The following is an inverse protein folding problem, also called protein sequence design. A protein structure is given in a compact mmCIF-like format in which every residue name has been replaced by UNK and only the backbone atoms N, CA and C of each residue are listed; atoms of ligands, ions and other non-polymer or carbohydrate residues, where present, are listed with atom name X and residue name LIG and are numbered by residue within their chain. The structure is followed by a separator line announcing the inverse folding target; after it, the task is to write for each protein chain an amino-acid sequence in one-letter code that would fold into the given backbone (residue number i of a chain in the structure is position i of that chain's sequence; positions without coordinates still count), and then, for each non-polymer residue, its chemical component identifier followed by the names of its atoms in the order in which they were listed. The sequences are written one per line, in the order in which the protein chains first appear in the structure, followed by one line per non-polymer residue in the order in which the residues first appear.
data_IF_832615863308
#
_entry.id   IF_832615863308
#
_cell.length_a   1.000
_cell.length_b   1.000
_cell.length_c   1.000
_cell.angle_alpha   90.00
_cell.angle_beta   90.00
_cell.angle_gamma   90.00
#
_symmetry.space_group_name_H-M   'P 1'
#
loop_
_entity.id
_entity.type
_entity.pdbx_description
1 polymer ?
#
# COMPACT_ATOMS: atom_id res chain seq x y z
N UNK A 1 -19.80 19.74 -7.33
CA UNK A 1 -19.11 18.17 -6.37
C UNK A 1 -18.30 17.83 -6.99
N UNK A 2 -17.15 18.04 -5.76
CA UNK A 2 -15.68 17.56 -6.45
C UNK A 2 -15.21 15.66 -6.57
N UNK A 3 -15.18 15.20 -7.30
CA UNK A 3 -15.51 13.98 -7.73
C UNK A 3 -14.26 12.96 -7.04
N UNK A 4 -13.81 11.37 -7.03
CA UNK A 4 -13.17 10.98 -6.47
C UNK A 4 -11.75 11.49 -6.99
N UNK A 5 -11.50 11.66 -8.13
CA UNK A 5 -10.27 12.39 -8.59
C UNK A 5 -9.37 13.95 -7.76
N UNK A 6 -10.59 14.73 -7.36
CA UNK A 6 -10.58 15.56 -6.68
C UNK A 6 -10.07 15.53 -4.77
N UNK A 7 -9.98 13.78 -5.32
CA UNK A 7 -10.49 13.52 -3.30
C UNK A 7 -9.15 14.01 -2.43
N UNK A 8 -8.73 14.78 -1.61
CA UNK A 8 -7.70 15.26 -1.17
C UNK A 8 -7.05 14.87 -0.07
N UNK A 9 -5.79 14.35 -0.15
CA UNK A 9 -5.23 13.71 1.39
C UNK A 9 -4.39 14.92 1.78
N UNK A 10 -4.99 15.13 3.31
CA UNK A 10 -4.04 16.17 3.81
C UNK A 10 -3.13 16.08 4.06
N UNK A 11 -2.26 17.11 3.49
CA UNK A 11 -0.98 17.43 3.51
C UNK A 11 0.32 16.79 2.09
N UNK A 12 -0.70 16.26 1.41
CA UNK A 12 -0.17 15.41 0.84
C UNK A 12 -0.93 15.66 -1.18
N UNK A 13 -1.67 15.83 -1.15
CA UNK A 13 -2.14 16.24 -2.63
C UNK A 13 -3.37 15.53 -3.04
N UNK A 14 -3.85 15.47 -4.02
CA UNK A 14 -4.78 14.57 -4.48
C UNK A 14 -4.41 13.12 -4.44
N UNK A 15 -5.50 12.43 -4.21
CA UNK A 15 -5.45 10.52 -4.12
C UNK A 15 -4.74 10.06 -4.96
N UNK A 16 -5.00 10.97 -5.88
CA UNK A 16 -4.05 9.99 -7.90
C UNK A 16 -2.53 10.67 -7.23
N UNK A 17 -2.12 11.85 -7.07
CA UNK A 17 -0.66 12.73 -6.89
C UNK A 17 -0.33 11.26 -5.58
N UNK A 18 -0.96 10.74 -4.64
CA UNK A 18 -0.35 10.51 -4.03
C UNK A 18 -0.18 8.54 -4.20
N UNK A 19 -1.40 8.22 -4.87
CA UNK A 19 -0.92 6.35 -5.44
C UNK A 19 0.49 6.94 -6.63
N UNK A 20 0.52 7.89 -7.51
CA UNK A 20 1.39 8.07 -8.53
C UNK A 20 3.29 8.04 -7.41
N UNK A 21 2.83 8.67 -6.35
CA UNK A 21 3.89 9.02 -5.40
C UNK A 21 4.12 7.97 -5.15
N UNK A 22 3.48 7.34 -4.43
CA UNK A 22 3.81 5.57 -3.66
C UNK A 22 4.15 4.54 -4.50
N UNK A 23 3.47 4.42 -5.74
CA UNK A 23 4.16 3.75 -6.91
C UNK A 23 6.07 4.11 -7.22
N UNK A 24 6.19 5.67 -6.78
CA UNK A 24 7.79 6.23 -7.81
C UNK A 24 8.58 5.67 -5.93
N UNK A 25 8.15 6.35 -4.85
CA UNK A 25 9.08 5.38 -3.38
C UNK A 25 8.98 4.33 -3.60
N UNK A 26 8.33 3.47 -4.01
CA UNK A 26 7.89 1.64 -3.85
C UNK A 26 9.40 1.45 -5.39
N UNK A 27 9.29 2.08 -5.91
CA UNK A 27 10.15 1.46 -7.09
C UNK A 27 11.55 1.75 -6.95
N UNK A 28 11.91 2.82 -6.00
CA UNK A 28 13.46 3.35 -5.58
C UNK A 28 13.44 2.34 -3.80
N UNK A 29 13.07 1.68 -3.50
CA UNK A 29 13.39 0.57 -2.75
C UNK A 29 13.87 -0.90 -3.11
N UNK A 30 15.03 -0.86 -2.61
CA UNK A 30 16.09 -1.95 -3.37
C UNK A 30 15.36 -3.56 -2.28
N UNK A 31 15.46 -3.57 -1.15
CA UNK A 31 14.95 -4.98 -0.63
C UNK A 31 13.68 -4.95 -0.53
N UNK A 32 12.38 -4.22 -0.57
CA UNK A 32 11.05 -4.31 -0.42
C UNK A 32 10.41 -3.55 -1.33
N UNK A 33 10.58 -3.89 -3.06
CA UNK A 33 10.51 -3.29 -4.01
C UNK A 33 8.88 -3.90 -4.38
N UNK A 34 8.69 -5.50 -4.50
CA UNK A 34 7.84 -6.20 -4.74
C UNK A 34 6.60 -6.11 -4.15
N UNK A 35 7.11 -5.79 -2.78
CA UNK A 35 5.94 -5.38 -1.63
C UNK A 35 5.32 -4.46 -1.65
N UNK A 36 6.33 -3.08 -1.72
CA UNK A 36 5.41 -1.65 -2.19
C UNK A 36 4.82 -1.91 -3.35
N UNK A 37 5.31 -3.01 -4.58
CA UNK A 37 4.14 -2.75 -5.73
C UNK A 37 3.02 -3.25 -5.54
N UNK A 38 3.21 -4.38 -4.95
CA UNK A 38 1.69 -4.99 -4.42
C UNK A 38 0.91 -4.44 -3.45
N UNK A 39 1.13 -3.89 -2.63
CA UNK A 39 0.62 -2.35 -1.71
C UNK A 39 0.19 -1.33 -2.73
N UNK A 40 0.35 -0.94 -3.51
CA UNK A 40 -0.04 0.05 -4.91
C UNK A 40 -0.88 -0.80 -5.37
N UNK A 41 -0.75 -1.57 -6.12
CA UNK A 41 -2.34 -2.55 -6.62
C UNK A 41 -3.21 -3.05 -6.02
N UNK A 42 -3.06 -2.86 -4.55
CA UNK A 42 -4.17 -3.03 -3.62
C UNK A 42 -5.03 -1.62 -3.74
N UNK A 43 -4.30 -0.91 -3.28
CA UNK A 43 -4.94 0.60 -3.13
C UNK A 43 -5.42 1.12 -4.51
N UNK A 44 -5.13 0.70 -5.32
CA UNK A 44 -5.52 0.85 -7.08
C UNK A 44 -6.36 0.25 -7.00
N UNK A 45 -6.85 -0.98 -6.85
CA UNK A 45 -7.78 -1.20 -6.50
C UNK A 45 -9.58 -1.05 -6.02
N UNK A 46 -8.76 -0.54 -4.76
CA UNK A 46 -9.76 -0.05 -3.96
C UNK A 46 -10.04 1.31 -4.45
N UNK A 47 -9.51 2.42 -5.49
CA UNK A 47 -9.69 3.45 -5.94
C UNK A 47 -10.26 3.54 -6.99
N UNK A 48 -10.33 2.55 -7.90
CA UNK A 48 -11.01 2.11 -9.00
C UNK A 48 -12.86 1.65 -8.38
N UNK A 49 -12.20 0.69 -7.34
CA UNK A 49 -13.74 0.46 -7.01
C UNK A 49 -14.79 1.48 -6.64
N UNK A 50 -14.08 2.55 -5.76
CA UNK A 50 -15.11 3.64 -5.27
C UNK A 50 -15.34 4.47 -6.41
N UNK A 51 -14.43 4.23 -7.77
CA UNK A 51 -14.52 4.98 -8.51
C UNK A 51 -15.88 5.05 -9.97
N UNK A 52 -15.31 3.83 -9.41
CA UNK A 52 -17.12 2.97 -10.50
C UNK A 52 -18.05 2.45 -9.55
N UNK A 53 -18.55 2.75 -8.62
CA UNK A 53 -19.38 3.59 -7.60
C UNK A 53 -19.84 4.78 -7.98
N UNK A 54 -19.00 5.85 -8.11
CA UNK A 54 -19.81 7.11 -8.46
C UNK A 54 -19.81 7.13 -10.37
N UNK A 55 -19.07 6.33 -11.35
CA UNK A 55 -19.50 6.68 -12.21
C UNK A 55 -20.81 5.50 -12.76
N UNK A 56 -21.35 4.48 -11.64
CA UNK A 56 -22.37 4.02 -11.63
C UNK A 56 -23.65 4.61 -10.81
N UNK A 57 -23.37 6.17 -10.40
CA UNK A 57 -24.16 6.75 -10.13
C UNK A 57 -24.51 6.81 -8.37
N UNK A 58 -23.96 5.77 -7.71
CA UNK A 58 -23.74 5.31 -6.62
C UNK A 58 -22.54 6.27 -5.79
N UNK A 59 -23.12 6.42 -4.40
CA UNK A 59 -21.85 7.68 -3.71
C UNK A 59 -21.74 6.64 -2.95
N UNK A 60 -19.96 6.86 -2.61
CA UNK A 60 -19.46 5.66 -1.72
C UNK A 60 -19.85 6.65 -0.49
N UNK A 61 -19.92 5.72 0.63
CA UNK A 61 -19.67 5.51 1.72
C UNK A 61 -19.14 6.90 2.07
N UNK A 62 -19.19 7.96 2.94
CA UNK A 62 -18.33 8.59 3.58
C UNK A 62 -17.02 8.48 4.42
N UNK A 63 -17.42 7.40 5.32
CA UNK A 63 -16.63 6.63 6.00
C UNK A 63 -15.79 6.14 5.34
N UNK A 64 -15.96 5.13 4.02
CA UNK A 64 -15.08 4.24 3.02
C UNK A 64 -14.02 5.59 2.68
N UNK A 65 -14.86 6.81 1.87
CA UNK A 65 -13.41 7.86 1.78
C UNK A 65 -12.66 8.14 2.68
N UNK A 66 -13.12 8.64 4.04
CA UNK A 66 -12.04 8.90 5.05
C UNK A 66 -10.75 7.59 4.91
N UNK A 67 -11.62 6.42 5.53
CA UNK A 67 -10.31 5.49 5.82
C UNK A 67 -9.61 5.13 4.56
N UNK A 68 -9.95 5.57 3.25
CA UNK A 68 -9.08 5.06 2.00
C UNK A 68 -8.11 6.07 2.20
N UNK A 69 -8.46 7.65 2.40
CA UNK A 69 -7.17 8.69 2.97
C UNK A 69 -6.66 8.57 3.62
N UNK A 70 -6.73 7.84 5.26
CA UNK A 70 -6.53 7.75 5.84
C UNK A 70 -5.47 6.52 5.72
N UNK A 71 -5.44 5.74 5.02
CA UNK A 71 -5.14 4.46 4.40
C UNK A 71 -3.98 5.12 3.15
N UNK A 72 -4.16 5.95 2.30
CA UNK A 72 -3.16 6.53 1.77
C UNK A 72 -2.33 7.31 2.38
N UNK A 73 -2.44 7.73 3.14
CA UNK A 73 -1.61 9.31 4.32
C UNK A 73 -0.48 8.08 4.92
N UNK A 74 -1.50 6.82 5.09
CA UNK A 74 -0.23 5.85 6.22
C UNK A 74 1.04 5.22 5.19
N UNK A 75 0.25 4.98 4.14
CA UNK A 75 1.12 4.75 3.01
C UNK A 75 2.15 5.28 2.78
N UNK A 76 2.05 6.22 2.35
CA UNK A 76 2.96 7.50 1.80
C UNK A 76 3.55 7.54 3.14
N UNK A 77 3.29 8.12 4.06
CA UNK A 77 4.28 8.67 5.42
C UNK A 77 5.51 7.11 5.31
N UNK A 78 5.12 5.96 5.47
CA UNK A 78 5.48 4.95 5.81
C UNK A 78 7.04 4.66 4.66
N UNK A 79 6.65 4.60 3.42
CA UNK A 79 7.44 4.92 2.43
C UNK A 79 8.49 5.76 2.34
N UNK A 80 7.88 7.20 2.31
CA UNK A 80 8.74 8.51 2.62
C UNK A 80 10.09 8.07 3.77
N UNK A 81 9.65 7.54 5.22
CA UNK A 81 9.96 7.34 5.78
C UNK A 81 11.44 6.41 5.94
N UNK A 82 11.43 5.37 4.54
CA UNK A 82 12.07 4.56 4.49
C UNK A 82 12.81 4.63 3.04
N UNK A 83 12.47 5.42 2.22
CA UNK A 83 13.51 5.64 1.02
C UNK A 83 14.62 5.98 1.01
N UNK A 84 15.46 6.55 1.66
CA UNK A 84 16.89 6.98 2.13
C UNK A 84 17.59 6.27 2.82
N UNK A 85 16.93 5.25 3.56
CA UNK A 85 17.56 4.72 4.40
C UNK A 85 18.82 3.54 3.66
N UNK A 86 20.27 3.59 4.46
CA UNK A 86 21.07 2.84 3.80
C UNK A 86 21.14 1.15 4.32
N UNK A 87 21.81 0.72 3.40
CA UNK A 87 21.84 -0.87 3.58
C UNK A 87 22.60 -1.93 4.70
N UNK A 88 22.82 -0.82 6.21
CA UNK A 88 22.80 -0.79 7.84
C UNK A 88 21.34 -1.13 8.42
N UNK A 89 20.36 -0.43 7.74
CA UNK A 89 19.20 -0.40 8.34
C UNK A 89 18.57 -1.31 8.08
N UNK A 90 19.40 -2.53 7.10
CA UNK A 90 18.15 -3.66 6.46
C UNK A 90 18.22 -4.69 6.74
N UNK A 91 18.37 -4.94 8.35
CA UNK A 91 17.85 -6.13 8.87
C UNK A 91 16.93 -5.16 9.97
N UNK A 92 17.03 -4.50 10.82
CA UNK A 92 16.33 -3.70 12.05
C UNK A 92 15.22 -2.81 11.50
N UNK A 93 15.65 -2.24 10.48
CA UNK A 93 14.36 -1.54 9.64
C UNK A 93 13.77 -2.10 8.55
N UNK A 94 13.62 -3.24 8.08
CA UNK A 94 13.19 -4.28 7.47
C UNK A 94 12.01 -4.74 8.06
N UNK A 95 12.62 -5.34 9.44
CA UNK A 95 11.30 -6.27 10.01
C UNK A 95 10.04 -4.85 10.55
N UNK A 96 10.60 -4.01 10.70
CA UNK A 96 9.67 -2.44 11.16
C UNK A 96 8.83 -2.65 10.31
N UNK A 97 9.54 -1.96 8.74
CA UNK A 97 8.61 -1.88 7.41
C UNK A 97 7.98 -2.63 7.05
N UNK A 98 7.83 -3.78 7.08
CA UNK A 98 7.84 -5.22 6.42
C UNK A 98 6.06 -5.08 8.00
N UNK A 99 6.48 -5.48 9.10
CA UNK A 99 5.37 -5.03 10.30
C UNK A 99 4.30 -3.67 10.20
N UNK A 100 4.50 -2.92 9.05
CA UNK A 100 4.07 -1.43 8.79
C UNK A 100 3.22 -1.81 7.52
N UNK A 101 3.65 -2.39 6.60
CA UNK A 101 3.16 -3.00 5.01
C UNK A 101 2.21 -3.75 5.61
N UNK A 102 2.34 -4.79 6.42
CA UNK A 102 1.40 -5.79 7.07
C UNK A 102 0.24 -4.91 7.81
N UNK A 103 0.75 -4.14 8.53
CA UNK A 103 -0.64 -3.96 9.13
C UNK A 103 -1.78 -2.57 8.06
N UNK A 104 -0.91 -2.28 6.97
CA UNK A 104 -1.57 -1.34 6.29
C UNK A 104 -2.35 -2.20 5.25
N UNK A 105 -1.75 -3.48 4.72
CA UNK A 105 -2.14 -4.27 3.71
C UNK A 105 -3.77 -5.36 4.70
N UNK A 106 -3.69 -5.45 6.21
CA UNK A 106 -4.73 -5.40 6.49
C UNK A 106 -5.89 -4.34 6.63
N UNK A 107 -5.57 -3.13 7.20
CA UNK A 107 -6.68 -1.94 6.92
C UNK A 107 -7.03 -2.26 5.64
N UNK A 108 -6.18 -2.13 4.19
CA UNK A 108 -6.77 -2.54 3.11
C UNK A 108 -7.99 -3.77 3.03
N UNK A 109 -7.17 -4.72 3.72
CA UNK A 109 -8.25 -5.95 3.71
C UNK A 109 -9.61 -5.99 4.44
N UNK A 110 -9.70 -5.52 5.45
CA UNK A 110 -11.03 -5.17 6.45
C UNK A 110 -11.46 -3.95 5.69
N UNK A 111 -11.02 -3.15 4.82
CA UNK A 111 -11.78 -1.86 3.58
C UNK A 111 -12.40 -2.63 3.06
N UNK A 112 -12.32 -3.85 2.20
CA UNK A 112 -12.93 -4.43 1.24
C UNK A 112 -14.03 -5.17 2.63
N UNK A 113 -13.59 -5.85 2.98
CA UNK A 113 -14.89 -6.61 4.08
C UNK A 113 -15.91 -5.47 4.71
N UNK A 114 -15.53 -4.50 5.29
CA UNK A 114 -16.20 -3.59 6.03
C UNK A 114 -17.33 -3.32 4.94
N UNK A 115 -16.95 -2.55 3.89
CA UNK A 115 -17.91 -1.95 2.62
C UNK A 115 -17.88 -2.74 1.60
N UNK A 116 -18.22 -4.28 1.76
CA UNK A 116 -18.29 -5.01 0.40
C UNK A 116 -18.10 -5.10 -0.32
N UNK A 117 -16.91 -4.40 -0.54
CA UNK A 117 -16.21 -4.41 -2.48
C UNK A 117 -16.13 -5.82 -2.92
N UNK A 118 -16.28 -5.67 -4.08
CA UNK A 118 -15.70 -6.91 -4.87
C UNK A 118 -14.04 -6.79 -4.98
N UNK A 119 -13.76 -8.04 -3.87
CA UNK A 119 -12.66 -8.25 -3.87
C UNK A 119 -11.81 -9.22 -5.38
N UNK A 120 -10.58 -8.75 -5.77
CA UNK A 120 -9.98 -9.14 -6.92
C UNK A 120 -9.38 -10.20 -6.18
N UNK A 121 -8.17 -11.14 -6.94
CA UNK A 121 -7.28 -12.41 -6.68
C UNK A 121 -6.34 -11.12 -6.11
N UNK A 122 -5.95 -9.80 -6.39
CA UNK A 122 -4.41 -9.31 -6.02
C UNK A 122 -4.88 -8.71 -4.70
N UNK A 123 -6.35 -9.31 -4.01
CA UNK A 123 -6.58 -8.50 -2.82
C UNK A 123 -6.59 -9.77 -2.22
N UNK A 124 -7.19 -11.00 -2.33
CA UNK A 124 -7.43 -12.47 -1.57
C UNK A 124 -5.87 -13.33 -1.19
N UNK A 125 -4.78 -12.91 -1.88
CA UNK A 125 -3.52 -13.84 -1.57
C UNK A 125 -2.52 -12.75 -1.27
N UNK A 126 -2.93 -11.89 -1.02
CA UNK A 126 -1.95 -10.79 0.18
C UNK A 126 -0.82 -11.52 0.89
N UNK A 127 -1.35 -12.13 1.64
CA UNK A 127 -0.96 -12.76 3.16
C UNK A 127 0.07 -13.78 2.72
N UNK A 128 -0.35 -14.46 1.79
CA UNK A 128 0.79 -15.82 0.66
C UNK A 128 2.06 -15.13 0.18
N UNK A 129 1.97 -13.63 -0.73
CA UNK A 129 2.44 -13.00 -1.37
C UNK A 129 3.67 -12.80 -0.11
N UNK A 130 3.16 -11.50 1.39
CA UNK A 130 3.48 -11.30 1.71
C UNK A 130 5.09 -12.06 2.82
N UNK A 131 4.35 -13.32 2.84
CA UNK A 131 4.62 -14.65 3.35
C UNK A 131 5.90 -14.92 2.13
N UNK A 132 5.88 -14.90 1.31
CA UNK A 132 6.73 -15.33 0.14
C UNK A 132 7.76 -14.09 0.06
N UNK A 133 7.44 -13.23 0.01
CA UNK A 133 8.61 -11.79 -0.01
C UNK A 133 9.39 -11.89 1.14
N UNK A 134 9.13 -12.24 2.31
CA UNK A 134 9.93 -12.18 3.74
C UNK A 134 10.53 -13.69 3.99
N UNK A 135 10.29 -15.01 2.86
CA UNK A 135 11.16 -16.05 2.89
C UNK A 135 12.10 -15.44 1.79
N UNK A 136 12.06 -15.29 0.37
CA UNK A 136 13.43 -14.83 -0.07
C UNK A 136 14.37 -13.31 0.30
N UNK A 137 13.67 -12.67 1.07
CA UNK A 137 14.48 -12.01 1.86
C UNK A 137 15.24 -12.33 3.01
N UNK A 138 15.27 -13.57 3.75
CA UNK A 138 15.57 -14.36 4.56
C UNK A 138 16.84 -15.02 4.18
N UNK A 139 16.17 -15.33 2.55
CA UNK A 139 17.33 -16.18 2.20
C UNK A 139 18.37 -15.46 1.71
N UNK A 140 18.07 -14.19 0.87
CA UNK A 140 18.91 -13.49 0.42
C UNK A 140 20.05 -12.54 1.18
N UNK A 141 19.43 -12.34 2.62
CA UNK A 141 20.41 -12.08 4.05
C UNK A 141 20.95 -13.11 4.40
N UNK A 142 20.98 -14.03 3.95
CA UNK A 142 21.49 -15.65 5.15
C UNK A 142 22.54 -15.83 3.95
N UNK A 143 22.51 -15.61 2.04
CA UNK A 143 23.69 -15.67 1.36
C UNK A 143 24.38 -14.77 1.47
N UNK A 144 24.51 -13.26 1.91
CA UNK A 144 24.78 -12.36 2.19
C UNK A 144 26.00 -12.35 3.24
N UNK A 145 25.58 -13.35 3.93
CA UNK A 145 26.60 -13.57 5.30
C UNK A 145 27.61 -14.55 5.36
N UNK A 146 27.38 -15.79 4.21
CA UNK A 146 27.97 -16.61 4.05
C UNK A 146 29.34 -16.59 3.17
N UNK A 147 29.20 -15.38 2.46
CA UNK A 147 30.62 -14.53 1.95
C UNK A 147 31.42 -13.90 2.86
#
# INVERSE_FOLDING_TARGET
MSGLLDLAVPGAGSAVDVLLKIVQLGNEMREVQQSCKRLHGRLDVVFNELKMMEEKGQQPQSSAVDKYVDVLAKSLQCLEHYRAKKLVFRLLGYRQMMGEIYQINEDVEMFFRVFNLASTAAVMDWKQQYEADQRAQREFIASMVRD
#
